data_IF_257120914634
#
_entry.id   IF_257120914634
#
_cell.length_a   1.000
_cell.length_b   1.000
_cell.length_c   1.000
_cell.angle_alpha   90.00
_cell.angle_beta   90.00
_cell.angle_gamma   90.00
#
_symmetry.space_group_name_H-M   'P 1'
#
loop_
_entity.id
_entity.type
_entity.pdbx_description
1 polymer ?
#
# COMPACT_ATOMS: atom_id res chain seq x y z
N UNK A 1 15.22 -22.94 -10.63
CA UNK A 1 14.45 -22.34 -8.99
C UNK A 1 13.48 -21.74 -10.15
N UNK A 2 11.87 -21.78 -9.88
CA UNK A 2 10.85 -21.20 -10.13
C UNK A 2 9.89 -20.61 -9.18
N UNK A 3 10.80 -20.06 -8.38
CA UNK A 3 9.85 -18.96 -7.05
C UNK A 3 10.34 -17.95 -7.66
N UNK A 4 9.60 -16.67 -7.19
CA UNK A 4 9.40 -15.40 -6.93
C UNK A 4 11.21 -15.04 -6.50
N UNK A 5 11.77 -13.41 -6.51
CA UNK A 5 13.00 -13.27 -5.76
C UNK A 5 12.25 -11.84 -5.18
N UNK A 6 12.75 -11.71 -3.77
CA UNK A 6 12.83 -10.55 -2.95
C UNK A 6 13.36 -9.44 -3.49
N UNK A 7 14.48 -9.89 -3.92
CA UNK A 7 15.40 -9.10 -4.25
C UNK A 7 16.50 -8.48 -2.91
N UNK A 8 16.88 -7.53 -3.19
CA UNK A 8 17.73 -7.38 -1.92
C UNK A 8 16.70 -7.26 -0.23
N UNK A 9 15.47 -7.25 -0.11
CA UNK A 9 15.14 -7.61 1.08
C UNK A 9 15.28 -8.96 1.62
N UNK A 10 15.30 -8.87 2.66
CA UNK A 10 15.17 -10.06 4.28
C UNK A 10 13.85 -11.10 3.47
N UNK A 11 14.14 -12.27 3.82
CA UNK A 11 12.57 -13.36 3.23
C UNK A 11 12.25 -12.93 2.84
N UNK A 12 10.73 -13.68 2.28
CA UNK A 12 9.76 -13.95 1.31
C UNK A 12 8.43 -14.51 1.85
N UNK A 13 7.63 -15.30 1.09
CA UNK A 13 6.42 -15.90 1.56
C UNK A 13 6.95 -16.23 2.68
N UNK A 14 5.66 -15.87 3.40
CA UNK A 14 5.55 -16.26 5.11
C UNK A 14 6.20 -15.43 5.71
N UNK A 15 7.24 -14.70 5.97
CA UNK A 15 8.17 -14.20 6.55
C UNK A 15 7.78 -12.56 7.26
N UNK A 16 7.92 -12.18 8.35
CA UNK A 16 7.40 -11.17 8.71
C UNK A 16 8.47 -9.43 8.32
N UNK A 17 9.30 -9.97 7.69
CA UNK A 17 10.23 -9.31 7.12
C UNK A 17 10.19 -8.34 5.90
N UNK A 18 10.98 -7.76 5.66
CA UNK A 18 10.57 -6.53 3.78
C UNK A 18 9.93 -7.61 2.88
N UNK A 19 11.21 -8.58 2.75
CA UNK A 19 11.08 -9.31 1.37
C UNK A 19 9.42 -10.20 1.48
N UNK A 20 8.78 -10.61 2.60
CA UNK A 20 7.79 -10.84 2.70
C UNK A 20 6.45 -10.16 2.96
N UNK A 21 6.82 -8.74 2.98
CA UNK A 21 5.33 -7.61 3.70
C UNK A 21 5.68 -7.03 2.14
N UNK A 22 6.91 -6.36 1.78
CA UNK A 22 6.92 -4.95 1.00
C UNK A 22 6.41 -6.00 -0.46
N UNK A 23 5.74 -4.80 -1.07
CA UNK A 23 5.57 -5.10 -2.60
C UNK A 23 5.71 -3.98 -3.42
N UNK A 24 5.82 -4.70 -4.74
CA UNK A 24 6.42 -3.79 -5.81
C UNK A 24 4.79 -3.48 -6.33
N UNK A 25 4.86 -2.09 -6.38
CA UNK A 25 3.79 -0.89 -6.61
C UNK A 25 3.29 -0.14 -7.75
N UNK A 26 2.45 -0.26 -8.34
CA UNK A 26 2.37 0.90 -9.20
C UNK A 26 0.87 1.57 -9.71
N UNK A 27 0.43 2.25 -9.92
CA UNK A 27 -0.33 3.53 -10.09
C UNK A 27 -0.62 3.92 -11.96
N UNK A 28 -1.78 3.83 -12.78
CA UNK A 28 -1.53 4.33 -14.07
C UNK A 28 -3.26 5.40 -14.28
N UNK A 29 -3.48 6.16 -13.99
CA UNK A 29 -4.72 6.98 -14.34
C UNK A 29 -4.24 8.04 -15.26
N UNK A 30 -4.39 8.18 -16.93
CA UNK A 30 -4.20 9.02 -17.86
C UNK A 30 -5.22 10.24 -17.14
N UNK A 31 -4.18 11.38 -17.60
CA UNK A 31 -4.74 12.87 -17.33
C UNK A 31 -4.67 13.20 -15.53
N UNK A 32 -4.73 12.34 -15.03
CA UNK A 32 -4.60 12.44 -12.92
C UNK A 32 -3.26 11.99 -12.94
N UNK A 33 -2.57 10.76 -13.46
CA UNK A 33 -1.23 10.74 -12.72
C UNK A 33 -0.22 11.21 -13.82
N UNK A 34 0.65 12.15 -12.83
CA UNK A 34 1.96 12.45 -13.55
C UNK A 34 2.38 10.81 -13.31
N UNK A 35 3.53 11.21 -14.43
CA UNK A 35 5.01 10.18 -14.24
C UNK A 35 5.82 10.44 -13.17
N UNK A 36 5.73 10.01 -12.30
CA UNK A 36 6.60 9.97 -10.84
C UNK A 36 7.16 8.87 -10.11
N UNK A 37 8.31 9.12 -9.41
CA UNK A 37 8.51 7.98 -7.97
C UNK A 37 7.83 8.45 -6.74
N UNK A 38 7.66 8.12 -6.18
CA UNK A 38 7.62 8.02 -4.49
C UNK A 38 7.88 7.07 -3.81
N UNK A 39 8.49 7.68 -2.35
CA UNK A 39 8.83 6.82 -0.83
C UNK A 39 7.58 6.81 -0.04
N UNK A 40 6.43 7.03 -0.76
CA UNK A 40 4.91 7.14 0.22
C UNK A 40 4.51 5.55 0.92
N UNK A 41 4.88 5.33 2.08
CA UNK A 41 4.46 4.17 2.56
C UNK A 41 2.64 3.68 2.30
N UNK A 42 2.06 3.02 1.86
CA UNK A 42 0.85 2.46 1.99
C UNK A 42 0.80 1.08 2.06
N UNK A 43 -0.45 0.51 3.03
CA UNK A 43 -0.51 -1.00 3.11
C UNK A 43 -2.10 -1.28 2.73
N UNK A 44 -1.93 -2.39 1.84
CA UNK A 44 -3.24 -2.91 0.73
C UNK A 44 -4.19 -2.26 1.24
N UNK A 45 -4.77 -2.48 2.28
CA UNK A 45 -6.11 -1.62 2.92
C UNK A 45 -6.42 -0.40 2.67
N UNK A 46 -4.94 0.16 2.08
CA UNK A 46 -5.55 1.82 1.62
C UNK A 46 -6.07 1.83 0.58
N UNK A 47 -6.27 1.32 -0.41
CA UNK A 47 -6.76 1.09 -1.51
C UNK A 47 -7.79 1.25 -1.72
N UNK A 48 -9.01 0.45 -0.93
CA UNK A 48 -10.49 0.81 -1.02
C UNK A 48 -10.77 2.03 -0.86
N UNK A 49 -10.69 2.58 0.50
CA UNK A 49 -10.36 4.39 0.79
C UNK A 49 -10.46 5.25 -0.63
N UNK A 50 -8.80 4.75 -1.24
CA UNK A 50 -8.41 5.40 -2.49
C UNK A 50 -9.33 4.89 -3.45
N UNK A 51 -10.02 4.11 -3.98
CA UNK A 51 -10.80 3.89 -4.87
C UNK A 51 -12.17 4.23 -4.86
N UNK A 52 -12.57 4.47 -3.43
CA UNK A 52 -13.96 4.91 -3.17
C UNK A 52 -13.95 6.62 -3.28
N UNK A 53 -12.96 7.25 -2.84
CA UNK A 53 -12.50 8.69 -2.87
C UNK A 53 -12.48 8.96 -4.68
N UNK A 54 -11.63 8.29 -5.37
CA UNK A 54 -11.48 8.43 -6.31
C UNK A 54 -13.03 8.39 -7.43
N UNK A 55 -14.03 7.21 -7.05
CA UNK A 55 -15.49 7.11 -7.55
C UNK A 55 -16.42 7.92 -7.19
N UNK A 56 -15.74 9.26 -6.41
CA UNK A 56 -16.40 10.19 -5.90
C UNK A 56 -17.45 9.53 -5.21
N UNK A 57 -17.54 8.90 -3.82
CA UNK A 57 -18.68 7.68 -2.86
C UNK A 57 -18.23 8.68 -1.28
N UNK A 58 -19.35 9.00 -1.24
CA UNK A 58 -19.34 9.37 0.60
C UNK A 58 -19.37 8.01 1.02
N UNK A 59 -18.73 8.27 2.49
CA UNK A 59 -18.34 7.71 3.52
C UNK A 59 -17.20 6.70 3.19
N UNK A 60 -16.15 6.35 4.53
CA UNK A 60 -15.54 5.92 4.89
C UNK A 60 -15.01 5.78 6.36
N UNK A 61 -16.41 6.03 7.16
CA UNK A 61 -16.03 5.41 8.45
C UNK A 61 -15.52 4.40 9.01
N UNK A 62 -15.35 3.94 9.77
CA UNK A 62 -14.58 2.74 10.55
C UNK A 62 -13.83 2.25 9.47
N UNK A 63 -12.96 2.30 8.77
CA UNK A 63 -11.74 1.87 7.89
C UNK A 63 -10.41 2.69 8.71
N UNK A 64 -10.09 1.44 8.55
CA UNK A 64 -9.03 1.25 9.27
C UNK A 64 -7.32 1.95 8.11
N UNK A 65 -7.59 1.48 6.69
CA UNK A 65 -7.39 2.28 5.29
C UNK A 65 -7.58 3.78 5.60
N UNK A 66 -6.21 4.26 5.14
CA UNK A 66 -6.36 5.83 4.52
C UNK A 66 -6.18 6.08 3.20
N UNK A 67 -6.82 6.97 2.66
CA UNK A 67 -6.91 6.96 1.48
C UNK A 67 -5.67 7.91 0.96
N UNK A 68 -4.80 7.34 -0.37
CA UNK A 68 -3.93 8.20 -0.93
C UNK A 68 -4.08 8.53 -2.60
N UNK A 69 -5.76 8.81 -2.70
CA UNK A 69 -5.54 9.67 -3.38
C UNK A 69 -5.42 11.15 -3.74
N UNK A 70 -5.13 11.72 -2.91
CA UNK A 70 -4.01 13.45 -2.50
C UNK A 70 -2.73 12.85 -3.68
N UNK A 71 -2.02 12.26 -3.18
CA UNK A 71 -0.88 11.58 -3.32
C UNK A 71 -0.57 11.40 -5.32
N UNK A 72 -1.53 10.55 -6.07
CA UNK A 72 -2.45 10.36 -7.16
C UNK A 72 -2.15 11.67 -8.09
N UNK A 73 -3.05 12.62 -7.49
CA UNK A 73 -3.71 13.38 -7.87
C UNK A 73 -2.80 14.77 -8.23
N UNK A 74 -1.77 14.72 -7.24
CA UNK A 74 -0.99 16.22 -6.89
C UNK A 74 0.36 16.05 -7.14
N UNK A 75 0.87 14.39 -6.78
CA UNK A 75 2.19 13.72 -6.75
C UNK A 75 2.75 14.32 -5.01
N UNK A 76 1.69 14.44 -4.44
CA UNK A 76 2.24 14.88 -3.28
C UNK A 76 1.31 14.95 -2.09
N UNK A 77 1.33 13.78 -0.96
CA UNK A 77 0.84 13.87 0.25
C UNK A 77 1.81 13.62 1.44
N UNK A 78 1.50 14.29 2.44
CA UNK A 78 2.28 14.57 3.55
C UNK A 78 1.97 12.73 4.53
N UNK A 79 2.61 12.25 4.57
CA UNK A 79 2.64 11.02 5.08
C UNK A 79 1.85 11.76 6.86
N UNK A 80 0.47 10.86 6.89
CA UNK A 80 0.78 10.86 8.48
C UNK A 80 1.00 10.28 9.20
N UNK A 81 1.97 10.34 10.12
CA UNK A 81 2.42 9.83 11.23
C UNK A 81 1.35 8.70 11.41
N UNK A 82 1.54 7.36 11.44
CA UNK A 82 0.12 6.64 11.44
C UNK A 82 0.99 5.01 11.58
N UNK A 83 0.76 3.81 12.31
CA UNK A 83 1.58 2.50 12.91
C UNK A 83 0.94 1.37 11.68
N UNK A 84 1.66 0.78 11.62
CA UNK A 84 1.28 -0.13 10.00
C UNK A 84 1.61 -1.64 10.77
N UNK A 85 -0.12 -1.86 11.03
CA UNK A 85 0.72 -3.45 12.01
C UNK A 85 0.22 -4.70 10.94
N UNK A 86 1.26 -5.54 11.29
CA UNK A 86 1.29 -7.14 10.83
C UNK A 86 1.43 -8.08 11.45
N UNK A 87 0.29 -8.99 11.41
CA UNK A 87 0.28 -9.95 12.30
C UNK A 87 0.29 -11.45 11.71
N UNK A 88 1.09 -12.34 12.08
CA UNK A 88 1.20 -13.44 11.29
C UNK A 88 0.56 -14.37 12.76
N UNK A 89 -0.32 -15.31 12.56
CA UNK A 89 -0.86 -16.29 13.54
C UNK A 89 0.44 -17.60 12.63
N UNK A 90 1.31 -17.94 13.93
CA UNK A 90 1.81 -19.23 14.21
C UNK A 90 0.53 -19.71 14.30
N UNK A 91 0.90 -21.35 13.86
CA UNK A 91 -0.03 -22.10 14.19
C UNK A 91 0.68 -22.80 15.46
N UNK A 92 -0.52 -23.16 16.37
CA UNK A 92 -0.64 -24.16 17.63
C UNK A 92 -1.35 -23.60 18.56
N UNK A 93 -2.19 -22.85 18.29
CA UNK A 93 -3.85 -22.98 18.55
C UNK A 93 -5.37 -22.39 18.07
#
# INVERSE_FOLDING_TARGET
NVGGNCGNLRGGKQDMYEGGIRVPACAVWPGVIKPATTDFTAITMDIFPTAMAAAGAKSTEGLDGQSFLPLLKTGMQVAKERDLFFTRREGNL
#
